data_IF_625763952362
#
_entry.id   IF_625763952362
#
_cell.length_a   1.000
_cell.length_b   1.000
_cell.length_c   1.000
_cell.angle_alpha   90.00
_cell.angle_beta   90.00
_cell.angle_gamma   90.00
#
_symmetry.space_group_name_H-M   'P 1'
#
loop_
_entity.id
_entity.type
_entity.pdbx_description
1 polymer ?
#
# COMPACT_ATOMS: atom_id res chain seq x y z
N UNK A 1 -18.82 36.46 0.49
CA UNK A 1 -19.08 35.23 -0.44
C UNK A 1 -17.60 34.37 -0.33
N UNK A 2 -18.08 33.23 0.69
CA UNK A 2 -17.13 32.57 1.19
C UNK A 2 -17.07 31.61 0.33
N UNK A 3 -15.25 31.33 0.26
CA UNK A 3 -14.50 30.73 -0.37
C UNK A 3 -15.03 29.11 -0.46
N UNK A 4 -15.83 28.53 -1.73
CA UNK A 4 -16.21 27.44 -1.36
C UNK A 4 -15.23 25.76 -2.01
N UNK A 5 -14.10 26.17 -1.58
CA UNK A 5 -13.12 25.30 -1.88
C UNK A 5 -11.81 25.10 -1.15
N UNK A 6 -12.08 25.47 0.32
CA UNK A 6 -11.43 25.22 0.85
C UNK A 6 -11.47 23.93 2.18
N UNK A 7 -10.92 22.94 0.81
CA UNK A 7 -10.68 21.62 1.97
C UNK A 7 -9.07 21.39 2.13
N UNK A 8 -8.43 21.45 3.18
CA UNK A 8 -7.04 21.10 3.04
C UNK A 8 -7.17 19.31 2.80
N UNK A 9 -6.91 18.46 2.45
CA UNK A 9 -6.46 17.07 2.33
C UNK A 9 -6.61 16.47 3.55
N UNK A 10 -7.28 15.63 4.28
CA UNK A 10 -7.22 15.60 5.88
C UNK A 10 -6.04 14.07 5.35
N UNK A 11 -4.87 13.94 6.12
CA UNK A 11 -4.49 12.35 5.97
C UNK A 11 -4.71 11.64 5.82
N UNK A 12 -5.21 10.32 5.40
CA UNK A 12 -5.88 9.52 5.07
C UNK A 12 -6.46 8.69 5.88
N UNK A 13 -7.61 8.83 6.47
CA UNK A 13 -7.76 7.79 7.85
C UNK A 13 -8.80 7.17 6.74
N UNK A 14 -9.06 5.55 6.37
CA UNK A 14 -9.73 4.94 5.87
C UNK A 14 -11.75 5.15 6.68
N UNK A 15 -12.08 5.97 6.02
CA UNK A 15 -13.48 6.27 6.35
C UNK A 15 -14.15 4.46 5.39
N UNK A 16 -14.99 3.97 6.17
CA UNK A 16 -15.62 3.25 5.13
C UNK A 16 -16.11 2.77 3.84
N UNK A 17 -16.02 2.61 3.35
CA UNK A 17 -16.34 3.19 1.51
C UNK A 17 -17.94 2.69 1.72
N UNK A 18 -18.49 4.28 0.80
CA UNK A 18 -19.86 4.59 1.04
C UNK A 18 -20.75 3.56 0.35
N UNK A 19 -22.08 3.70 0.81
CA UNK A 19 -22.74 2.17 -0.30
C UNK A 19 -22.75 2.63 -1.91
N UNK A 20 -22.62 3.77 -2.66
CA UNK A 20 -22.05 3.99 -3.86
C UNK A 20 -20.93 3.65 -4.13
N UNK A 21 -19.95 3.23 -3.85
CA UNK A 21 -18.41 2.85 -3.90
C UNK A 21 -18.65 1.55 -4.58
N UNK A 22 -17.32 1.07 -5.24
CA UNK A 22 -17.59 0.00 -6.15
C UNK A 22 -17.66 -0.90 -5.06
N UNK A 23 -17.89 -2.41 -5.20
CA UNK A 23 -17.97 -3.77 -4.65
C UNK A 23 -16.59 -4.11 -4.20
N UNK A 24 -15.58 -3.70 -5.00
CA UNK A 24 -14.04 -4.40 -5.07
C UNK A 24 -13.49 -3.54 -3.70
N UNK A 25 -14.20 -2.37 -3.36
CA UNK A 25 -13.35 -1.62 -2.74
C UNK A 25 -14.38 -1.92 -1.62
N UNK A 26 -15.39 -1.99 -1.17
CA UNK A 26 -16.07 -2.29 -0.10
C UNK A 26 -16.26 -3.63 0.44
N UNK A 27 -15.41 -4.86 -0.19
CA UNK A 27 -14.72 -6.17 -0.16
C UNK A 27 -13.76 -6.12 -0.36
N UNK A 28 -12.53 -4.93 -0.24
CA UNK A 28 -11.38 -5.34 0.01
C UNK A 28 -10.58 -5.37 1.58
N UNK A 29 -9.91 -6.55 1.86
CA UNK A 29 -9.61 -6.97 3.39
C UNK A 29 -9.34 -5.77 4.01
N UNK A 30 -9.32 -5.38 5.55
CA UNK A 30 -8.67 -4.86 6.19
C UNK A 30 -7.89 -4.90 6.94
N UNK A 31 -7.61 -6.38 7.67
CA UNK A 31 -6.42 -6.97 8.12
C UNK A 31 -5.87 -8.69 7.02
N UNK A 32 -4.48 -8.63 7.30
CA UNK A 32 -4.21 -9.30 6.44
C UNK A 32 -4.43 -11.31 6.92
N UNK A 33 -4.93 -11.24 7.76
CA UNK A 33 -5.59 -12.35 8.13
C UNK A 33 -7.26 -12.68 7.34
N UNK A 34 -7.70 -11.56 6.79
CA UNK A 34 -8.90 -11.21 6.23
C UNK A 34 -8.61 -12.07 4.52
N UNK A 35 -7.60 -12.17 4.28
CA UNK A 35 -6.91 -12.32 3.11
C UNK A 35 -7.07 -14.25 2.72
N UNK A 36 -8.14 -14.36 2.06
CA UNK A 36 -8.80 -16.01 1.39
C UNK A 36 -7.95 -16.44 0.35
N UNK A 37 -7.36 -17.41 0.85
CA UNK A 37 -6.88 -18.50 -0.19
C UNK A 37 -5.52 -18.04 -0.18
N UNK A 38 -4.57 -17.49 0.57
CA UNK A 38 -3.16 -17.01 0.42
C UNK A 38 -2.33 -17.48 2.18
N UNK A 39 -2.89 -18.54 3.28
CA UNK A 39 -2.53 -18.91 4.09
C UNK A 39 -1.28 -18.99 4.43
N UNK A 40 -0.84 -20.00 3.11
CA UNK A 40 0.21 -20.74 2.90
C UNK A 40 1.60 -18.86 3.56
N UNK A 41 1.47 -17.57 3.01
CA UNK A 41 1.87 -16.59 2.71
C UNK A 41 2.02 -15.77 4.08
N UNK A 42 0.41 -15.59 4.39
CA UNK A 42 -0.35 -14.60 5.09
C UNK A 42 -0.60 -14.94 6.33
N UNK A 43 -0.50 -16.99 6.64
CA UNK A 43 -0.99 -17.03 7.65
C UNK A 43 0.60 -16.73 9.07
N UNK A 44 0.62 -17.72 10.38
CA UNK A 44 1.76 -17.39 11.14
C UNK A 44 2.89 -17.88 10.48
N UNK A 45 3.08 -19.43 9.95
CA UNK A 45 4.10 -19.88 9.60
C UNK A 45 4.57 -19.77 8.00
N UNK A 46 3.19 -18.70 7.31
CA UNK A 46 3.80 -17.85 6.34
C UNK A 46 4.91 -17.10 5.98
N UNK A 47 5.83 -16.62 5.17
CA UNK A 47 7.04 -15.90 5.00
C UNK A 47 6.63 -14.40 5.31
N UNK A 48 5.30 -14.15 4.81
CA UNK A 48 4.58 -12.82 5.10
C UNK A 48 3.95 -12.54 6.73
N UNK A 49 3.52 -13.56 6.86
CA UNK A 49 2.76 -13.53 8.48
C UNK A 49 4.26 -13.41 9.58
N UNK A 50 5.18 -14.10 8.94
CA UNK A 50 6.57 -13.66 9.82
C UNK A 50 7.31 -12.40 9.79
N UNK A 51 7.71 -12.39 8.81
CA UNK A 51 8.21 -11.13 8.74
C UNK A 51 7.16 -9.75 9.28
N UNK A 52 6.08 -9.74 9.19
CA UNK A 52 4.58 -9.24 9.75
C UNK A 52 5.06 -9.01 11.41
N UNK A 53 4.63 -10.42 12.12
CA UNK A 53 5.04 -10.69 13.52
C UNK A 53 6.54 -10.20 13.91
N UNK A 54 7.89 -10.00 13.32
CA UNK A 54 9.14 -9.40 13.61
C UNK A 54 8.80 -7.57 13.50
N UNK A 55 8.23 -7.13 12.50
CA UNK A 55 8.11 -5.69 13.14
C UNK A 55 8.78 -5.46 12.05
N UNK A 56 9.31 -6.39 10.93
CA UNK A 56 9.99 -6.49 9.77
C UNK A 56 9.77 -6.64 8.51
N UNK A 57 9.64 -5.87 7.92
CA UNK A 57 9.52 -5.74 6.16
C UNK A 57 10.47 -5.40 5.13
N UNK A 58 11.33 -6.70 4.78
CA UNK A 58 11.71 -6.64 3.97
C UNK A 58 11.36 -6.72 2.78
N UNK A 59 12.36 -5.95 0.96
CA UNK A 59 12.21 -5.76 -0.18
C UNK A 59 11.19 -6.87 -0.47
N UNK A 60 10.35 -6.90 -1.55
CA UNK A 60 9.58 -7.94 -1.85
C UNK A 60 9.26 -7.67 -3.14
N UNK A 61 8.73 -8.80 -3.95
CA UNK A 61 7.93 -8.59 -5.40
C UNK A 61 6.71 -9.66 -5.34
N UNK A 62 5.73 -9.17 -5.10
CA UNK A 62 4.20 -10.24 -5.48
C UNK A 62 4.16 -10.34 -6.92
N UNK A 63 3.49 -11.50 -6.97
CA UNK A 63 4.15 -12.02 -8.47
C UNK A 63 2.29 -13.31 -8.10
N UNK A 64 1.59 -12.72 -9.65
CA UNK A 64 0.13 -13.51 -9.46
C UNK A 64 -0.80 -12.38 -10.55
N UNK A 65 -1.72 -13.30 -11.27
CA UNK A 65 -2.78 -12.93 -12.17
C UNK A 65 -2.94 -11.38 -11.97
N UNK A 66 -3.97 -10.69 -12.41
CA UNK A 66 -4.88 -9.88 -12.44
C UNK A 66 -6.04 -10.09 -11.10
N UNK A 67 -6.36 -9.06 -10.14
CA UNK A 67 -7.00 -9.65 -9.37
C UNK A 67 -6.71 -11.04 -7.96
N UNK A 68 -5.57 -10.90 -7.98
CA UNK A 68 -4.97 -11.80 -6.87
C UNK A 68 -4.77 -10.94 -5.96
N UNK A 69 -5.13 -9.80 -5.37
CA UNK A 69 -5.00 -8.86 -4.77
C UNK A 69 -3.73 -8.15 -3.55
N UNK A 70 -2.52 -8.55 -4.90
CA UNK A 70 -1.53 -7.51 -4.30
C UNK A 70 -1.18 -6.44 -3.87
N UNK A 71 -1.66 -5.15 -4.45
CA UNK A 71 -2.21 -4.15 -4.03
C UNK A 71 -2.84 -3.86 -2.72
N UNK A 72 -3.82 -5.13 -2.27
CA UNK A 72 -4.30 -5.00 -0.83
C UNK A 72 -3.22 -5.56 -0.44
N UNK A 73 -2.53 -6.70 -0.33
CA UNK A 73 -1.57 -7.14 0.49
C UNK A 73 -0.69 -6.25 0.34
N UNK A 74 -0.08 -5.07 -0.50
CA UNK A 74 0.96 -4.23 -0.18
C UNK A 74 0.12 -3.19 1.02
N UNK A 75 -0.71 -2.54 0.77
CA UNK A 75 -1.24 -1.75 1.49
C UNK A 75 -1.84 -2.14 3.32
N UNK A 76 -2.05 -3.49 3.38
CA UNK A 76 -2.42 -4.35 4.59
C UNK A 76 -1.14 -4.55 5.22
N UNK A 77 -0.10 -4.75 4.68
CA UNK A 77 1.26 -4.74 5.03
C UNK A 77 2.23 -3.60 5.91
N UNK A 78 1.77 -2.16 5.11
CA UNK A 78 2.41 -1.68 5.79
C UNK A 78 1.34 -0.62 7.04
N UNK A 79 -0.11 -1.25 6.80
CA UNK A 79 -0.36 -0.95 8.35
C UNK A 79 -0.51 -1.66 9.31
N UNK A 80 -0.19 -3.10 9.21
CA UNK A 80 0.04 -3.61 10.05
C UNK A 80 1.67 -3.50 9.96
N UNK A 81 2.55 -2.97 10.09
CA UNK A 81 3.73 -2.56 10.51
C UNK A 81 3.89 -1.56 10.96
N UNK A 82 3.16 -0.58 10.88
CA UNK A 82 2.67 0.73 11.26
C UNK A 82 3.46 2.12 10.37
N UNK A 83 3.79 1.27 9.18
CA UNK A 83 4.25 2.39 7.87
C UNK A 83 3.13 3.12 7.14
N UNK A 84 4.20 4.58 6.85
CA UNK A 84 3.19 5.12 5.63
C UNK A 84 3.04 4.51 4.39
N UNK A 85 2.05 4.38 3.50
CA UNK A 85 1.71 3.73 2.33
C UNK A 85 1.73 4.37 1.27
N UNK A 86 2.57 4.47 0.37
CA UNK A 86 2.70 5.26 -1.14
C UNK A 86 2.63 4.36 -2.08
N UNK A 87 1.70 4.27 -3.03
CA UNK A 87 1.47 3.62 -3.90
C UNK A 87 1.86 4.44 -5.19
N UNK A 88 2.91 3.99 -6.29
CA UNK A 88 3.12 4.28 -7.89
C UNK A 88 2.73 3.27 -8.88
N UNK A 89 2.60 3.86 -9.61
CA UNK A 89 2.17 2.91 -11.25
C UNK A 89 3.35 3.14 -12.21
N UNK A 90 3.94 1.79 -12.40
CA UNK A 90 5.07 1.47 -13.39
C UNK A 90 4.57 2.19 -14.83
N UNK A 91 3.21 1.94 -15.26
CA UNK A 91 3.17 2.36 -16.64
C UNK A 91 2.91 4.11 -16.75
N UNK A 92 2.40 4.84 -15.64
CA UNK A 92 2.16 6.65 -15.77
C UNK A 92 3.72 6.62 -14.96
N UNK A 93 4.44 6.26 -14.65
CA UNK A 93 5.64 7.12 -13.34
C UNK A 93 6.44 7.17 -14.23
N UNK A 94 7.15 8.47 -14.41
CA UNK A 94 9.00 8.51 -14.68
C UNK A 94 9.93 8.44 -13.47
N UNK A 95 10.74 8.62 -13.75
CA UNK A 95 11.97 8.91 -12.85
C UNK A 95 11.46 9.77 -11.95
N UNK A 96 11.12 10.77 -12.27
CA UNK A 96 10.90 12.00 -11.71
C UNK A 96 9.66 12.05 -10.54
N UNK A 97 8.72 11.38 -11.19
CA UNK A 97 8.07 10.78 -9.78
C UNK A 97 8.17 10.04 -8.99
N UNK A 98 9.17 9.08 -9.33
CA UNK A 98 9.60 7.62 -8.13
C UNK A 98 11.26 9.03 -7.58
N UNK A 99 11.43 9.38 -7.87
CA UNK A 99 12.76 10.84 -7.22
C UNK A 99 11.79 11.56 -6.17
N UNK A 100 10.44 12.06 -6.43
CA UNK A 100 9.54 12.45 -5.79
C UNK A 100 8.95 11.73 -4.49
N UNK A 101 8.76 10.82 -4.47
CA UNK A 101 8.50 9.61 -3.66
C UNK A 101 9.62 9.37 -3.22
N UNK A 102 10.74 9.38 -3.19
CA UNK A 102 11.97 8.58 -2.13
C UNK A 102 12.16 10.07 -1.13
N UNK A 103 11.88 11.08 -2.02
CA UNK A 103 11.98 12.76 -1.65
C UNK A 103 11.25 13.09 -0.19
N UNK A 104 9.97 12.25 -0.23
CA UNK A 104 8.80 12.89 0.92
C UNK A 104 9.00 11.45 1.46
N UNK A 105 9.79 10.06 1.01
CA UNK A 105 9.57 9.05 2.06
C UNK A 105 10.50 9.45 3.42
N UNK A 106 11.80 10.36 2.58
CA UNK A 106 12.92 10.41 3.38
C UNK A 106 12.47 11.87 4.67
N UNK A 107 12.10 12.53 4.08
CA UNK A 107 11.19 13.44 4.96
C UNK A 107 10.77 13.00 6.21
N UNK A 108 9.79 12.02 5.42
CA UNK A 108 8.95 11.24 6.76
C UNK A 108 10.02 10.12 7.65
N UNK A 109 10.91 10.10 7.15
CA UNK A 109 11.65 8.91 8.12
C UNK A 109 12.31 10.11 9.00
N UNK A 110 13.09 11.56 8.45
CA UNK A 110 13.79 12.22 9.87
C UNK A 110 12.25 12.53 10.81
N UNK A 111 10.99 12.82 10.30
CA UNK A 111 10.36 12.57 11.38
C UNK A 111 9.79 10.89 11.89
N UNK A 112 10.85 10.47 11.83
CA UNK A 112 10.49 8.97 12.52
C UNK A 112 9.08 7.96 11.74
N UNK A 113 8.79 8.56 10.51
CA UNK A 113 7.76 7.63 10.09
C UNK A 113 8.51 6.35 8.40
N UNK A 114 8.48 6.33 8.69
CA UNK A 114 9.10 4.84 7.76
C UNK A 114 8.07 4.96 6.73
N UNK A 115 8.33 4.55 5.49
CA UNK A 115 7.47 4.50 4.28
C UNK A 115 7.65 3.07 3.81
N UNK A 116 6.55 2.43 3.37
CA UNK A 116 6.21 1.27 2.29
C UNK A 116 6.13 2.08 0.59
N UNK A 117 7.23 1.74 -0.13
CA UNK A 117 6.51 2.59 -1.43
C UNK A 117 6.12 1.45 -2.28
N UNK A 118 4.97 1.01 -2.73
CA UNK A 118 4.44 0.40 -3.51
C UNK A 118 4.52 0.01 -5.13
N UNK A 119 5.08 -0.18 -6.01
CA UNK A 119 5.62 -0.10 -7.52
C UNK A 119 4.39 -1.22 -7.83
N UNK A 120 3.43 -0.62 -8.66
CA UNK A 120 2.45 -1.75 -9.11
C UNK A 120 2.92 -1.72 -10.79
N UNK A 121 2.67 -3.02 -11.44
CA UNK A 121 3.09 -3.43 -12.62
C UNK A 121 4.46 -3.45 -13.11
N UNK A 122 5.58 -3.28 -12.18
CA UNK A 122 7.33 -3.02 -11.84
C UNK A 122 7.50 -3.71 -13.31
N UNK A 123 7.18 -4.90 -14.01
CA UNK A 123 7.47 -5.14 -14.88
C UNK A 123 7.34 -4.50 -16.53
N UNK A 124 6.13 -3.53 -16.62
CA UNK A 124 6.30 -2.52 -17.78
C UNK A 124 7.71 -1.71 -17.28
N UNK A 125 8.09 -0.97 -16.54
CA UNK A 125 9.38 -0.69 -15.87
C UNK A 125 10.47 -0.67 -16.98
N UNK A 126 10.73 -0.24 -17.96
CA UNK A 126 11.43 -0.78 -18.98
C UNK A 126 13.15 0.29 -18.87
N UNK A 127 14.42 -0.89 -18.94
CA UNK A 127 15.91 -0.22 -18.95
C UNK A 127 15.97 1.04 -18.92
#
# INVERSE_FOLDING_TARGET
MADLFGGTPASGRDEPPGADAPLADRLRPAALGDIIGQEHLTGPEGAIGRMVAAGKLSSMILWGPPGTGKTSIARLLADAVGMRFTAISAVFSGVADLKKAFAEADRAAEAGQRTLLFVDEIHRFNR
#
